data_IF_345750212473
#
_entry.id   IF_345750212473
#
_cell.length_a   1.000
_cell.length_b   1.000
_cell.length_c   1.000
_cell.angle_alpha   90.00
_cell.angle_beta   90.00
_cell.angle_gamma   90.00
#
_symmetry.space_group_name_H-M   'P 1'
#
loop_
_entity.id
_entity.type
_entity.pdbx_description
1 polymer ?
#
# COMPACT_ATOMS: atom_id res chain seq x y z
N UNK A 1 14.21 26.29 7.64
CA UNK A 1 14.50 25.14 7.17
C UNK A 1 14.14 23.80 8.33
N UNK A 2 13.07 22.92 8.14
CA UNK A 2 13.01 21.99 9.26
C UNK A 2 12.55 20.57 7.96
N UNK A 3 13.30 20.54 7.40
CA UNK A 3 13.26 18.82 6.42
C UNK A 3 12.70 17.46 7.43
N UNK A 4 13.54 17.78 8.45
CA UNK A 4 13.55 16.75 9.63
C UNK A 4 12.60 17.04 10.62
N UNK A 5 11.44 17.60 10.52
CA UNK A 5 9.86 17.77 10.91
C UNK A 5 8.80 16.54 10.60
N UNK A 6 8.45 17.09 9.18
CA UNK A 6 7.27 16.35 8.42
C UNK A 6 7.42 14.92 8.01
N UNK A 7 8.75 14.78 7.59
CA UNK A 7 8.94 13.35 6.70
C UNK A 7 9.20 12.54 7.95
N UNK A 8 10.03 12.66 9.32
CA UNK A 8 9.86 11.40 9.97
C UNK A 8 8.78 11.45 10.49
N UNK A 9 7.84 12.41 10.91
CA UNK A 9 6.55 12.77 11.52
C UNK A 9 5.52 11.27 10.84
N UNK A 10 6.10 11.65 9.79
CA UNK A 10 4.98 10.46 8.45
C UNK A 10 5.56 9.13 8.76
N UNK A 11 7.10 9.06 8.60
CA UNK A 11 7.70 7.71 8.68
C UNK A 11 7.45 6.72 10.03
N UNK A 12 7.71 7.42 11.43
CA UNK A 12 7.36 7.04 12.72
C UNK A 12 5.62 6.87 13.00
N UNK A 13 4.99 7.40 12.05
CA UNK A 13 3.63 7.32 11.72
C UNK A 13 3.19 5.87 11.30
N UNK A 14 3.64 5.72 10.15
CA UNK A 14 3.52 4.58 9.29
C UNK A 14 3.92 3.24 10.07
N UNK A 15 5.14 3.47 10.61
CA UNK A 15 5.53 2.21 11.27
C UNK A 15 4.53 2.14 12.81
N UNK A 16 3.98 2.74 13.43
CA UNK A 16 2.97 2.58 14.18
C UNK A 16 2.12 2.32 13.68
N UNK A 17 1.52 2.48 12.51
CA UNK A 17 -0.10 1.85 11.74
C UNK A 17 0.24 0.72 11.44
N UNK A 18 1.58 -0.08 11.21
CA UNK A 18 1.77 -1.00 10.69
C UNK A 18 1.18 -2.48 11.83
N UNK A 19 0.97 -2.17 13.32
CA UNK A 19 0.52 -2.90 14.16
C UNK A 19 -1.09 -2.79 13.98
N UNK A 20 -1.81 -1.89 13.33
CA UNK A 20 -2.83 -1.55 13.16
C UNK A 20 -3.24 -2.56 11.59
N UNK A 21 -2.66 -2.16 10.53
CA UNK A 21 -3.11 -2.94 9.48
C UNK A 21 -2.80 -4.51 9.20
N UNK A 22 -1.72 -4.93 10.27
CA UNK A 22 -1.19 -6.36 10.63
C UNK A 22 -0.30 -6.58 9.32
N UNK A 23 0.45 -5.60 9.01
CA UNK A 23 1.35 -5.76 8.01
C UNK A 23 3.04 -5.59 8.26
N UNK A 24 4.11 -5.70 7.68
CA UNK A 24 5.39 -5.59 8.23
C UNK A 24 6.12 -4.34 7.84
N UNK A 25 5.71 -4.06 6.63
CA UNK A 25 6.08 -2.53 6.16
C UNK A 25 5.47 -1.94 5.23
N UNK A 26 4.64 -0.81 5.47
CA UNK A 26 4.36 0.74 5.24
C UNK A 26 5.08 1.49 4.58
N UNK A 27 4.69 1.98 3.39
CA UNK A 27 5.35 3.11 2.48
C UNK A 27 4.24 4.18 2.37
N UNK A 28 4.11 5.53 2.10
CA UNK A 28 3.29 6.27 1.76
C UNK A 28 3.46 6.14 0.02
N UNK A 29 2.27 6.87 -0.37
CA UNK A 29 2.05 7.60 -2.04
C UNK A 29 3.38 7.78 -2.53
N UNK A 30 4.00 8.50 -2.03
CA UNK A 30 4.57 9.50 -2.66
C UNK A 30 6.09 8.64 -2.33
N UNK A 31 6.49 7.81 -1.43
CA UNK A 31 7.69 7.07 -1.28
C UNK A 31 7.26 5.45 -2.48
N UNK A 32 6.05 4.99 -2.41
CA UNK A 32 5.72 3.96 -3.71
C UNK A 32 5.92 4.42 -4.96
N UNK A 33 5.80 5.73 -5.31
CA UNK A 33 5.81 6.08 -6.69
C UNK A 33 7.46 6.58 -6.94
N UNK A 34 8.20 6.46 -6.41
CA UNK A 34 9.54 6.17 -6.17
C UNK A 34 9.99 4.72 -6.46
N UNK A 35 9.45 4.23 -6.36
CA UNK A 35 9.87 2.22 -6.21
C UNK A 35 9.86 2.16 -8.16
N UNK A 36 8.92 2.78 -8.62
CA UNK A 36 8.17 2.47 -10.55
C UNK A 36 9.52 2.78 -11.31
N UNK A 37 10.84 2.93 -10.77
CA UNK A 37 11.65 3.01 -11.90
C UNK A 37 12.02 1.81 -12.21
N UNK A 38 12.32 1.92 -14.09
CA UNK A 38 12.55 1.00 -14.45
C UNK A 38 13.56 -0.38 -13.91
N UNK A 39 14.40 -0.15 -13.24
CA UNK A 39 15.56 -0.89 -12.52
C UNK A 39 15.07 -1.31 -11.60
N UNK A 40 13.85 -1.08 -10.90
CA UNK A 40 13.40 -1.85 -9.64
C UNK A 40 11.93 -2.77 -10.24
N UNK A 41 11.48 -2.70 -11.89
CA UNK A 41 10.21 -3.36 -11.90
C UNK A 41 10.72 -4.89 -11.30
N UNK A 42 9.44 -5.38 -10.94
CA UNK A 42 9.01 -6.98 -10.42
C UNK A 42 10.36 -6.95 -9.46
N UNK A 43 11.11 -6.46 -8.74
CA UNK A 43 11.66 -6.59 -7.47
C UNK A 43 11.21 -6.05 -5.83
N UNK A 44 10.15 -5.16 -6.56
CA UNK A 44 9.80 -4.23 -5.20
C UNK A 44 8.45 -4.52 -5.29
N UNK A 45 7.48 -5.57 -5.31
CA UNK A 45 6.29 -5.96 -5.40
C UNK A 45 5.53 -5.02 -3.97
N UNK A 46 4.28 -4.80 -4.79
CA UNK A 46 3.67 -3.53 -3.44
C UNK A 46 2.22 -4.09 -3.92
N UNK A 47 1.21 -3.70 -2.50
CA UNK A 47 -0.12 -3.57 -2.80
C UNK A 47 -0.73 -2.16 -1.56
N UNK A 48 -1.68 -1.41 -2.52
CA UNK A 48 -2.47 -0.54 -1.60
C UNK A 48 -3.26 -1.28 -0.73
N UNK A 49 -3.25 -0.49 0.77
CA UNK A 49 -3.86 -1.13 1.88
C UNK A 49 -5.08 0.02 2.24
N UNK A 50 -5.12 0.85 2.43
CA UNK A 50 -6.09 2.27 2.50
C UNK A 50 -5.58 3.34 2.19
N UNK A 51 -6.80 4.29 2.08
CA UNK A 51 -6.55 5.53 2.21
C UNK A 51 -7.20 6.12 3.44
N UNK A 52 -5.66 6.61 4.01
CA UNK A 52 -6.22 7.46 5.66
C UNK A 52 -6.16 8.65 5.76
N UNK A 53 -6.48 9.42 6.37
CA UNK A 53 -6.23 10.49 6.96
C UNK A 53 -5.25 10.32 9.11
N UNK A 54 -4.36 10.95 8.83
CA UNK A 54 -3.54 10.35 10.00
C UNK A 54 -3.71 12.08 11.11
N UNK A 55 -4.24 11.90 12.06
CA UNK A 55 -4.12 12.80 13.39
C UNK A 55 -3.13 14.17 12.53
N UNK A 56 -3.40 15.00 12.48
CA UNK A 56 -2.61 16.21 12.56
C UNK A 56 -2.43 16.62 10.66
N UNK A 57 -2.85 15.55 9.82
CA UNK A 57 -2.61 15.69 8.33
C UNK A 57 -4.15 16.33 7.59
N UNK A 58 -3.87 17.52 7.07
CA UNK A 58 -4.87 17.85 5.97
C UNK A 58 -5.73 17.27 5.52
N UNK A 59 -4.84 16.51 4.50
CA UNK A 59 -5.25 15.74 3.22
C UNK A 59 -4.87 13.76 3.68
N UNK A 60 -5.84 13.16 3.24
CA UNK A 60 -5.83 11.75 3.09
C UNK A 60 -4.73 11.19 2.60
N UNK A 61 -3.98 10.23 2.93
CA UNK A 61 -2.21 9.64 1.88
C UNK A 61 -3.11 8.02 1.94
N UNK A 62 -2.86 7.80 1.00
CA UNK A 62 -2.57 6.36 0.51
C UNK A 62 -1.38 5.76 0.97
N UNK A 63 -1.90 4.69 1.63
CA UNK A 63 -0.57 4.06 1.97
C UNK A 63 -0.32 2.54 1.38
N UNK A 64 0.46 1.90 1.20
CA UNK A 64 1.25 0.82 0.19
C UNK A 64 1.50 -0.35 1.46
N UNK A 65 1.71 -1.42 1.44
CA UNK A 65 2.05 -2.32 1.70
C UNK A 65 3.40 -2.75 0.80
N UNK A 66 5.02 -3.06 1.41
CA UNK A 66 5.91 -3.67 0.52
C UNK A 66 5.85 -5.36 0.80
N UNK A 67 5.68 -5.69 -0.35
CA UNK A 67 5.64 -7.03 -0.43
C UNK A 67 6.64 -7.82 -0.66
N UNK A 68 6.87 -9.13 -0.31
CA UNK A 68 8.36 -9.44 -0.34
C UNK A 68 8.86 -10.17 -1.94
N UNK A 69 9.51 -10.56 -2.67
CA UNK A 69 9.95 -10.74 -4.37
C UNK A 69 9.43 -12.45 -4.00
N UNK A 70 8.32 -12.82 -5.01
CA UNK A 70 7.55 -13.88 -5.16
C UNK A 70 8.49 -15.36 -5.00
N UNK A 71 9.68 -14.96 -4.99
CA UNK A 71 10.74 -16.33 -5.07
C UNK A 71 11.30 -16.61 -3.48
N UNK A 72 10.98 -15.86 -3.01
CA UNK A 72 11.93 -15.58 -1.63
C UNK A 72 10.58 -16.35 -0.52
N UNK A 73 9.43 -16.84 -0.44
CA UNK A 73 8.61 -16.95 0.62
C UNK A 73 7.36 -17.97 -0.03
N UNK A 74 7.40 -18.76 0.44
CA UNK A 74 6.45 -19.77 -0.38
C UNK A 74 4.80 -19.88 0.11
N UNK A 75 4.95 -18.84 0.80
CA UNK A 75 2.95 -18.19 1.18
C UNK A 75 2.74 -16.87 0.76
N UNK A 76 3.58 -16.42 -0.45
CA UNK A 76 3.35 -15.17 -1.25
C UNK A 76 1.81 -15.63 -1.80
N UNK A 77 1.29 -14.22 -1.84
CA UNK A 77 0.03 -13.43 -2.37
C UNK A 77 0.24 -13.51 -3.87
N UNK A 78 -0.34 -14.10 -4.77
CA UNK A 78 0.08 -14.58 -6.48
C UNK A 78 -0.31 -13.29 -6.92
N UNK A 79 0.69 -13.35 -7.77
CA UNK A 79 0.34 -11.82 -9.14
C UNK A 79 -0.84 -11.56 -9.58
N UNK A 80 -1.38 -12.63 -9.73
CA UNK A 80 -3.28 -12.74 -10.17
C UNK A 80 -3.92 -12.21 -9.21
N UNK A 81 -3.92 -12.90 -7.68
CA UNK A 81 -4.66 -12.35 -6.74
C UNK A 81 -4.39 -10.75 -6.06
N UNK A 82 -3.05 -10.57 -6.61
CA UNK A 82 -2.90 -9.30 -6.01
C UNK A 82 -3.49 -8.20 -7.05
N UNK A 83 -3.58 -9.08 -8.80
CA UNK A 83 -4.24 -7.90 -9.65
C UNK A 83 -5.67 -7.61 -9.29
N UNK A 84 -6.19 -8.67 -8.90
CA UNK A 84 -7.85 -8.97 -8.43
C UNK A 84 -7.99 -8.04 -7.52
N UNK A 85 -7.32 -8.24 -6.33
CA UNK A 85 -6.98 -7.49 -5.56
C UNK A 85 -7.44 -6.00 -5.51
N UNK A 86 -6.08 -5.20 -6.26
CA UNK A 86 -6.13 -4.14 -6.61
C UNK A 86 -7.46 -3.60 -7.46
N UNK A 87 -7.72 -4.11 -8.47
CA UNK A 87 -8.78 -4.10 -9.10
C UNK A 87 -9.94 -3.72 -8.25
N UNK A 88 -10.38 -4.84 -7.36
CA UNK A 88 -11.44 -5.00 -6.24
C UNK A 88 -11.37 -3.59 -5.20
N UNK A 89 -9.78 -3.21 -4.76
CA UNK A 89 -10.02 -2.09 -4.21
C UNK A 89 -10.07 -0.70 -4.90
N UNK A 90 -9.58 -0.44 -6.01
CA UNK A 90 -10.06 0.59 -6.63
C UNK A 90 -11.88 0.68 -6.83
N UNK A 91 -12.60 -0.58 -7.39
CA UNK A 91 -13.88 -0.50 -7.31
C UNK A 91 -14.44 -0.22 -6.05
N UNK A 92 -13.96 -0.62 -4.96
CA UNK A 92 -14.59 -0.19 -3.78
C UNK A 92 -14.51 1.38 -3.15
N UNK A 93 -13.06 1.88 -3.23
CA UNK A 93 -12.92 3.48 -3.54
C UNK A 93 -13.75 4.25 -4.26
N UNK A 94 -14.19 3.61 -5.03
CA UNK A 94 -15.04 4.27 -6.04
C UNK A 94 -16.44 4.58 -5.87
N UNK A 95 -16.87 3.41 -4.97
CA UNK A 95 -18.55 3.66 -4.51
C UNK A 95 -18.59 2.28 -5.01
N UNK A 96 -18.39 1.35 -6.01
CA UNK A 96 -18.60 -0.14 -6.70
C UNK A 96 -18.41 -1.07 -6.12
N UNK A 97 -19.31 -1.42 -4.89
CA UNK A 97 -19.42 -2.49 -4.05
C UNK A 97 -19.79 -3.84 -4.53
N UNK A 98 -20.76 -3.57 -5.88
CA UNK A 98 -21.08 -5.19 -6.52
C UNK A 98 -19.54 -5.36 -6.96
N UNK A 99 -18.96 -5.11 -7.47
CA UNK A 99 -17.88 -5.32 -8.39
C UNK A 99 -16.58 -5.40 -7.76
N UNK A 100 -16.59 -4.89 -7.04
CA UNK A 100 -15.21 -5.21 -5.87
C UNK A 100 -15.51 -6.62 -5.06
N UNK A 101 -16.64 -6.65 -4.81
CA UNK A 101 -17.27 -8.03 -4.11
C UNK A 101 -16.80 -9.20 -4.55
N UNK A 102 -17.39 -9.08 -6.32
CA UNK A 102 -16.98 -10.05 -7.29
C UNK A 102 -15.64 -10.12 -7.51
N UNK A 103 -15.18 -8.95 -7.87
CA UNK A 103 -13.58 -9.59 -7.99
C UNK A 103 -12.40 -10.01 -6.78
N UNK A 104 -13.21 -9.87 -5.28
CA UNK A 104 -12.74 -10.38 -4.22
C UNK A 104 -13.05 -12.09 -4.22
N UNK A 105 -13.95 -12.52 -4.33
CA UNK A 105 -14.52 -13.72 -4.26
C UNK A 105 -14.91 -14.48 -5.44
N UNK A 106 -14.46 -13.97 -6.78
CA UNK A 106 -14.82 -14.92 -7.77
C UNK A 106 -13.66 -15.85 -8.28
#
# INVERSE_FOLDING_TARGET
MAIVGHIVNLAARLESLTKHFGVPILVSDEAARHLDRPVDRGRMRRRRIAKIKPYGLKDPVMVWELLAPEREFHEDLPDRSLLDYESALSAFLEGEWGMARELLTG
#
